data_IF_157364346456
#
_entry.id   IF_157364346456
#
_cell.length_a   1.000
_cell.length_b   1.000
_cell.length_c   1.000
_cell.angle_alpha   90.00
_cell.angle_beta   90.00
_cell.angle_gamma   90.00
#
_symmetry.space_group_name_H-M   'P 1'
#
loop_
_entity.id
_entity.type
_entity.pdbx_description
1 polymer ?
#
# COMPACT_ATOMS: atom_id res chain seq x y z
N UNK A 1 -57.89 11.96 -1.05
CA UNK A 1 -57.10 11.07 -1.30
C UNK A 1 -55.74 12.00 -0.53
N UNK A 2 -55.30 11.88 0.93
CA UNK A 2 -54.44 12.20 1.54
C UNK A 2 -53.00 10.90 1.26
N UNK A 3 -51.86 10.96 0.48
CA UNK A 3 -50.83 10.66 0.85
C UNK A 3 -49.18 11.12 1.13
N UNK A 4 -48.29 11.33 1.93
CA UNK A 4 -47.73 12.13 1.97
C UNK A 4 -46.30 12.08 0.98
N UNK A 5 -45.88 13.21 0.85
CA UNK A 5 -44.48 13.32 -0.09
C UNK A 5 -43.37 12.45 0.14
N UNK A 6 -42.82 11.58 -0.58
CA UNK A 6 -42.00 11.11 -0.21
C UNK A 6 -40.37 11.55 0.35
N UNK A 7 -40.36 11.38 1.52
CA UNK A 7 -39.57 11.66 2.52
C UNK A 7 -37.98 11.58 1.67
N UNK A 8 -37.40 13.36 1.82
CA UNK A 8 -36.04 13.14 1.54
C UNK A 8 -34.77 12.63 1.96
N UNK A 9 -34.45 11.30 2.03
CA UNK A 9 -33.68 10.37 2.31
C UNK A 9 -32.19 10.83 2.34
N UNK A 10 -31.52 11.92 2.49
CA UNK A 10 -30.23 12.46 2.21
C UNK A 10 -29.68 11.36 3.45
N UNK A 11 -29.27 10.47 4.49
CA UNK A 11 -28.61 10.04 5.18
C UNK A 11 -28.36 8.39 5.34
N UNK A 12 -28.90 7.96 4.27
CA UNK A 12 -29.29 6.06 4.02
C UNK A 12 -28.40 5.59 3.10
N UNK A 13 -27.50 7.09 2.26
CA UNK A 13 -26.52 6.33 0.97
C UNK A 13 -25.49 6.11 1.30
N UNK A 14 -24.78 4.91 1.66
CA UNK A 14 -23.76 3.95 1.38
C UNK A 14 -22.57 5.19 0.53
N UNK A 15 -21.29 5.38 1.71
CA UNK A 15 -20.55 6.55 0.71
C UNK A 15 -20.22 5.76 -0.83
N UNK A 16 -19.42 6.56 -1.62
CA UNK A 16 -18.91 6.00 -2.44
C UNK A 16 -17.37 4.91 -1.93
N UNK A 17 -17.71 3.94 -3.03
CA UNK A 17 -16.39 2.96 -2.33
C UNK A 17 -15.43 2.90 -3.79
N UNK A 18 -14.03 2.83 -2.90
CA UNK A 18 -13.43 2.87 -3.32
C UNK A 18 -13.06 1.58 -4.82
N UNK A 19 -12.23 2.45 -5.68
CA UNK A 19 -12.27 1.75 -6.71
C UNK A 19 -11.03 0.54 -6.79
N UNK A 20 -11.49 -0.61 -7.30
CA UNK A 20 -10.71 -1.52 -7.26
C UNK A 20 -11.21 -2.51 -5.86
N UNK A 21 -12.49 -2.50 -5.37
CA UNK A 21 -12.80 -2.83 -3.92
C UNK A 21 -14.37 -3.42 -4.18
N UNK A 22 -14.72 -4.53 -2.99
CA UNK A 22 -15.87 -4.95 -3.22
C UNK A 22 -16.49 -4.62 -2.00
N UNK A 23 -18.06 -4.70 -2.27
CA UNK A 23 -18.76 -4.40 -0.67
C UNK A 23 -18.91 -5.86 -0.25
N UNK A 24 -19.05 -5.91 1.13
CA UNK A 24 -19.90 -7.81 2.11
C UNK A 24 -20.81 -6.94 2.66
N UNK A 25 -21.65 -7.20 2.88
CA UNK A 25 -22.51 -7.03 4.24
C UNK A 25 -23.96 -7.31 3.39
N UNK A 26 -25.29 -6.42 4.65
CA UNK A 26 -26.59 -6.34 4.58
C UNK A 26 -26.82 -5.70 3.42
N UNK A 27 -27.73 -5.95 2.31
CA UNK A 27 -28.94 -5.12 1.46
C UNK A 27 -29.61 -4.09 2.33
N UNK A 28 -29.38 -2.81 1.05
CA UNK A 28 -29.96 -1.66 1.90
C UNK A 28 -31.66 -1.94 2.07
N UNK A 29 -32.25 -1.51 3.26
CA UNK A 29 -32.14 -0.38 4.08
C UNK A 29 -31.27 -0.28 4.85
N UNK A 30 -30.14 0.49 5.37
CA UNK A 30 -29.15 0.44 6.57
C UNK A 30 -29.72 0.53 8.21
N UNK A 31 -30.02 -0.33 8.81
CA UNK A 31 -30.13 0.21 10.24
C UNK A 31 -29.14 0.79 10.74
N UNK A 32 -29.33 1.61 12.33
CA UNK A 32 -28.45 1.98 13.14
C UNK A 32 -28.36 0.22 13.69
N UNK A 33 -26.22 0.34 13.70
CA UNK A 33 -25.75 -0.91 14.08
C UNK A 33 -25.34 -1.82 12.75
N UNK A 34 -25.68 -1.37 11.46
CA UNK A 34 -25.45 -1.84 10.27
C UNK A 34 -24.01 -2.10 9.92
N UNK A 35 -23.09 -3.01 9.88
CA UNK A 35 -21.80 -3.11 9.57
C UNK A 35 -21.71 -3.49 7.85
N UNK A 36 -20.97 -2.91 7.16
CA UNK A 36 -20.38 -3.51 5.99
C UNK A 36 -19.11 -3.52 5.80
N UNK A 37 -18.19 -4.87 5.17
CA UNK A 37 -17.27 -4.64 5.07
C UNK A 37 -16.58 -4.26 3.03
N UNK A 38 -15.44 -3.44 3.35
CA UNK A 38 -15.25 -3.05 1.93
C UNK A 38 -13.70 -3.89 1.90
N UNK A 39 -13.79 -4.80 1.08
CA UNK A 39 -12.15 -5.49 0.48
C UNK A 39 -11.59 -4.99 -0.69
N UNK A 40 -10.84 -4.52 -0.74
CA UNK A 40 -10.00 -4.31 -2.18
C UNK A 40 -9.33 -5.97 -2.65
N UNK A 41 -9.94 -5.84 -4.25
CA UNK A 41 -9.67 -6.67 -5.17
C UNK A 41 -8.39 -7.22 -4.86
N UNK A 42 -8.08 -8.68 -5.55
CA UNK A 42 -7.24 -8.82 -5.31
C UNK A 42 -5.72 -8.01 -6.52
N UNK A 43 -4.81 -8.27 -5.63
CA UNK A 43 -3.87 -7.20 -5.86
C UNK A 43 -3.61 -5.97 -5.59
N UNK A 44 -4.48 -5.60 -4.69
CA UNK A 44 -4.72 -4.16 -4.00
C UNK A 44 -4.58 -4.03 -2.26
N UNK A 45 -4.33 -3.41 -2.05
CA UNK A 45 -3.81 -2.91 -0.61
C UNK A 45 -4.47 -1.31 0.30
N UNK A 46 -4.83 -1.28 1.10
CA UNK A 46 -4.92 0.30 1.55
C UNK A 46 -2.97 0.70 1.80
N UNK A 47 -2.94 2.18 1.70
CA UNK A 47 -1.67 2.70 2.02
C UNK A 47 -1.04 2.22 3.18
N UNK A 48 -2.22 1.52 3.91
CA UNK A 48 -1.54 1.00 5.75
C UNK A 48 -1.04 -0.60 5.10
N UNK A 49 -1.49 -1.30 4.26
CA UNK A 49 -0.80 -2.49 3.83
C UNK A 49 -2.24 -3.39 4.09
N UNK A 50 -3.27 -2.86 4.44
CA UNK A 50 -4.44 -3.72 4.85
C UNK A 50 -4.85 -4.28 3.41
N UNK A 51 -5.80 -5.25 3.58
CA UNK A 51 -7.03 -5.54 2.45
C UNK A 51 -8.40 -5.25 2.51
N UNK A 52 -8.63 -4.74 3.56
CA UNK A 52 -10.12 -4.63 3.97
C UNK A 52 -10.03 -3.74 5.24
N UNK A 53 -11.56 -2.92 4.81
CA UNK A 53 -11.90 -1.99 6.44
C UNK A 53 -13.34 -2.00 6.00
N UNK A 54 -13.96 -2.05 7.79
CA UNK A 54 -15.44 -1.73 8.17
C UNK A 54 -15.89 -0.40 8.17
N UNK A 55 -17.12 -0.05 7.03
CA UNK A 55 -18.00 1.11 7.80
C UNK A 55 -19.00 0.45 8.40
N UNK A 56 -19.55 1.65 9.67
CA UNK A 56 -20.76 0.80 10.48
C UNK A 56 -21.70 2.43 10.45
N UNK A 57 -22.88 2.12 10.16
CA UNK A 57 -24.18 3.20 10.25
C UNK A 57 -24.62 2.71 11.51
N UNK A 58 -24.81 4.51 12.11
CA UNK A 58 -25.10 4.31 13.38
C UNK A 58 -26.71 5.03 13.48
N UNK A 59 -27.02 4.66 12.71
CA UNK A 59 -28.42 5.71 12.63
C UNK A 59 -28.76 7.08 11.54
N UNK A 60 -27.62 7.47 11.70
CA UNK A 60 -27.54 9.10 11.33
C UNK A 60 -26.12 8.92 10.22
N UNK A 61 -25.14 8.69 10.23
CA UNK A 61 -23.66 8.57 9.35
C UNK A 61 -23.24 7.48 9.48
N UNK A 62 -22.35 7.19 8.73
CA UNK A 62 -21.13 6.57 8.30
C UNK A 62 -20.30 7.04 8.81
N UNK A 63 -19.79 5.97 10.13
CA UNK A 63 -18.47 5.79 10.94
C UNK A 63 -17.34 4.68 10.19
N UNK A 64 -16.73 5.51 9.71
CA UNK A 64 -15.59 4.87 8.70
C UNK A 64 -14.05 4.88 9.49
N UNK A 65 -13.91 3.11 9.61
CA UNK A 65 -12.86 3.38 10.58
C UNK A 65 -11.30 3.54 10.11
N UNK A 66 -11.31 3.59 8.88
CA UNK A 66 -10.05 4.02 7.80
C UNK A 66 -10.66 5.55 6.95
N UNK A 67 -10.55 6.43 7.49
CA UNK A 67 -11.11 7.61 6.47
C UNK A 67 -10.29 8.09 5.27
N UNK A 68 -9.23 7.39 5.41
CA UNK A 68 -8.43 7.58 3.64
C UNK A 68 -8.19 6.21 3.26
N UNK A 69 -9.26 4.92 3.80
CA UNK A 69 -9.04 3.85 2.57
C UNK A 69 -9.47 3.77 1.40
N UNK A 70 -8.23 3.30 0.71
CA UNK A 70 -8.15 3.34 -0.95
C UNK A 70 -7.48 1.98 -0.79
N UNK A 71 -8.13 1.76 -2.25
CA UNK A 71 -7.18 0.23 -2.82
C UNK A 71 -6.44 0.26 -3.82
N UNK A 72 -5.58 0.79 -3.87
CA UNK A 72 -3.97 0.90 -4.39
C UNK A 72 -3.62 -0.32 -5.12
N UNK A 73 -3.07 -0.24 -6.02
CA UNK A 73 -2.40 -0.98 -7.13
C UNK A 73 -0.79 -1.53 -6.09
N UNK A 74 -0.82 -2.95 -5.71
CA UNK A 74 0.11 -3.45 -4.57
C UNK A 74 0.91 -3.94 -5.90
N UNK A 75 2.37 -4.02 -5.16
CA UNK A 75 3.65 -4.81 -5.68
C UNK A 75 3.28 -6.06 -5.24
N UNK A 76 2.73 -7.28 -6.33
CA UNK A 76 2.54 -8.56 -6.18
C UNK A 76 3.93 -9.45 -6.05
N UNK A 77 5.09 -9.01 -6.18
CA UNK A 77 6.41 -9.55 -5.96
C UNK A 77 6.90 -8.72 -4.59
N UNK A 78 7.67 -9.89 -4.39
CA UNK A 78 8.99 -9.36 -3.56
C UNK A 78 9.71 -7.74 -4.34
N UNK A 79 10.15 -7.24 -3.53
CA UNK A 79 11.52 -5.83 -4.07
C UNK A 79 12.00 -6.87 -5.09
N UNK A 80 13.12 -6.02 -5.65
CA UNK A 80 14.17 -6.55 -6.44
C UNK A 80 15.48 -7.74 -5.44
N UNK A 81 15.96 -8.36 -5.96
CA UNK A 81 16.95 -9.66 -5.16
C UNK A 81 18.12 -8.25 -4.68
N UNK A 82 18.67 -8.72 -3.35
CA UNK A 82 19.83 -7.82 -3.77
C UNK A 82 21.39 -8.13 -4.24
N UNK A 83 22.08 -7.92 -5.05
CA UNK A 83 23.67 -8.62 -5.03
C UNK A 83 23.93 -8.53 -3.71
N UNK A 84 25.25 -9.66 -4.40
CA UNK A 84 26.26 -9.66 -3.35
C UNK A 84 26.85 -8.87 -2.62
N UNK A 85 26.86 -8.97 -1.73
CA UNK A 85 27.72 -7.68 -0.81
C UNK A 85 26.47 -6.81 -0.43
N UNK A 86 25.26 -6.48 -0.95
CA UNK A 86 24.59 -5.59 -0.17
C UNK A 86 23.48 -6.35 0.06
N UNK A 87 22.98 -5.53 1.23
CA UNK A 87 21.77 -5.89 2.47
C UNK A 87 20.68 -5.06 2.11
N UNK A 88 19.56 -6.12 1.82
CA UNK A 88 18.10 -5.33 1.42
C UNK A 88 17.67 -5.44 2.81
N UNK A 89 16.95 -4.63 3.83
CA UNK A 89 16.22 -4.70 4.19
C UNK A 89 14.84 -4.22 3.82
N UNK A 90 13.73 -4.87 4.33
CA UNK A 90 12.05 -4.34 3.47
C UNK A 90 11.30 -5.00 5.01
N UNK A 91 10.54 -4.07 5.16
CA UNK A 91 9.51 -4.04 6.08
C UNK A 91 8.19 -3.89 5.40
N UNK A 92 7.06 -4.41 5.22
CA UNK A 92 5.74 -4.60 4.71
C UNK A 92 4.93 -5.41 3.54
N UNK A 93 4.02 -5.42 3.09
CA UNK A 93 3.41 -6.39 2.38
C UNK A 93 2.96 -5.77 0.59
N UNK A 94 4.24 -5.11 0.03
CA UNK A 94 4.14 -4.84 -1.05
C UNK A 94 3.13 -3.59 -1.47
N UNK A 95 2.33 -2.98 -0.16
CA UNK A 95 1.49 -1.60 -0.50
C UNK A 95 1.76 -0.38 -1.21
N UNK A 96 0.98 0.33 -1.74
CA UNK A 96 1.87 1.55 -2.52
C UNK A 96 2.30 2.18 -1.45
N UNK A 97 3.60 2.98 -2.00
CA UNK A 97 4.53 3.59 -0.74
C UNK A 97 5.63 2.67 -0.34
N UNK A 98 5.40 1.44 -0.40
CA UNK A 98 6.50 0.44 0.63
C UNK A 98 7.77 0.86 0.21
N UNK A 99 9.11 0.33 0.73
CA UNK A 99 10.29 0.66 0.20
C UNK A 99 10.81 -0.56 0.88
N UNK A 100 11.85 -0.73 0.03
CA UNK A 100 12.90 -1.75 -0.02
C UNK A 100 13.98 -1.01 0.24
N UNK A 101 14.53 -0.75 1.33
CA UNK A 101 16.26 -0.37 1.10
C UNK A 101 17.54 -1.66 1.28
N UNK A 102 18.58 -0.85 0.56
CA UNK A 102 19.73 -1.71 -0.14
C UNK A 102 20.86 -1.10 0.24
N UNK A 103 21.16 -1.69 1.05
CA UNK A 103 23.09 -1.04 1.64
C UNK A 103 24.29 -2.05 1.12
N UNK A 104 24.91 -0.98 0.78
CA UNK A 104 26.03 -1.81 0.04
C UNK A 104 27.31 -1.68 1.04
N UNK A 105 27.12 -1.53 2.66
CA UNK A 105 28.01 -2.11 3.48
C UNK A 105 28.97 -0.81 3.60
N UNK A 106 29.83 -1.08 4.60
CA UNK A 106 30.63 -0.69 4.95
C UNK A 106 31.91 0.14 4.28
N UNK A 107 31.74 1.75 3.74
CA UNK A 107 32.71 2.02 2.57
C UNK A 107 32.24 1.42 1.45
N UNK A 108 31.38 1.21 0.97
CA UNK A 108 30.70 0.66 -0.48
C UNK A 108 29.93 1.83 -0.52
N UNK A 109 29.79 2.34 -2.33
CA UNK A 109 28.90 2.72 -3.18
C UNK A 109 28.30 2.48 -4.53
N UNK A 110 27.12 2.82 -4.18
CA UNK A 110 26.66 2.51 -5.98
C UNK A 110 26.80 3.37 -6.99
N UNK A 111 27.22 3.19 -8.11
CA UNK A 111 27.12 3.83 -9.21
C UNK A 111 26.75 5.48 -9.17
N UNK A 112 25.95 5.45 -8.68
CA UNK A 112 25.16 6.93 -7.99
C UNK A 112 26.33 7.43 -7.49
N UNK A 113 26.96 7.19 -6.42
CA UNK A 113 27.64 7.60 -5.18
C UNK A 113 26.86 7.73 -4.20
N UNK A 114 26.01 6.99 -3.95
CA UNK A 114 25.71 6.82 -2.39
C UNK A 114 25.49 5.38 -1.74
N UNK A 115 25.44 5.38 -0.59
CA UNK A 115 25.90 4.33 -0.11
C UNK A 115 24.65 3.49 -0.03
N UNK A 116 23.23 3.59 -0.33
CA UNK A 116 22.21 3.36 -0.20
C UNK A 116 20.95 3.55 -1.48
N UNK A 117 20.79 2.43 -1.73
CA UNK A 117 19.28 2.86 -2.67
C UNK A 117 17.80 2.09 -2.17
N UNK A 118 16.89 2.74 -2.86
CA UNK A 118 15.47 2.86 -2.03
C UNK A 118 14.93 2.35 -3.55
N UNK A 119 14.05 1.29 -3.39
CA UNK A 119 13.22 0.41 -4.44
C UNK A 119 11.54 0.88 -3.67
N UNK A 120 10.93 2.16 -4.18
CA UNK A 120 9.69 2.19 -4.03
C UNK A 120 8.33 1.40 -4.85
N UNK A 121 7.54 0.44 -3.90
CA UNK A 121 6.53 0.01 -4.60
C UNK A 121 5.16 1.51 -5.29
N UNK A 122 5.44 1.44 -6.38
CA UNK A 122 4.19 2.17 -6.90
C UNK A 122 3.56 1.61 -8.41
N UNK A 123 2.03 2.01 -8.28
CA UNK A 123 1.13 1.73 -9.48
C UNK A 123 1.44 -0.22 -9.70
N UNK A 124 1.62 -1.25 -8.59
CA UNK A 124 2.12 -2.15 -8.57
C UNK A 124 3.24 -2.49 -9.26
N UNK A 125 4.22 -1.90 -9.48
CA UNK A 125 5.24 -1.80 -9.54
C UNK A 125 6.67 -1.53 -8.96
N UNK A 126 7.90 -2.17 -8.24
CA UNK A 126 9.36 -1.57 -7.65
C UNK A 126 9.91 -0.77 -9.13
N UNK A 127 10.19 0.20 -8.37
CA UNK A 127 10.66 1.86 -9.06
C UNK A 127 12.32 1.28 -9.39
N UNK A 128 12.59 0.39 -8.69
CA UNK A 128 13.87 -0.55 -9.58
C UNK A 128 13.57 -1.76 -9.57
N UNK A 129 13.92 -2.03 -10.54
CA UNK A 129 13.79 -3.51 -11.45
C UNK A 129 15.08 -4.55 -11.36
N UNK A 130 16.32 -3.95 -11.04
CA UNK A 130 17.44 -4.48 -10.23
C UNK A 130 18.37 -3.81 -9.69
N UNK A 131 19.42 -4.45 -9.04
CA UNK A 131 20.06 -3.67 -8.09
C UNK A 131 21.33 -3.68 -8.41
N UNK A 132 21.68 -2.64 -8.92
CA UNK A 132 23.39 -1.84 -9.33
C UNK A 132 24.49 -2.77 -8.61
N UNK A 133 25.47 -3.46 -8.88
CA UNK A 133 26.54 -4.34 -8.31
C UNK A 133 27.28 -2.77 -7.45
N UNK A 134 27.71 -2.94 -6.59
CA UNK A 134 28.43 -1.80 -5.65
C UNK A 134 29.79 -2.42 -5.33
N UNK A 135 30.64 -1.17 -4.89
CA UNK A 135 32.32 -0.99 -5.10
C UNK A 135 32.84 -0.49 -3.76
N UNK A 136 33.66 -0.99 -3.59
CA UNK A 136 34.80 -0.33 -2.44
C UNK A 136 35.92 0.61 -3.54
N UNK A 137 36.21 1.79 -2.65
CA UNK A 137 36.99 2.56 -3.31
C UNK A 137 38.42 2.07 -2.65
N UNK A 138 38.49 0.71 -2.09
CA UNK A 138 39.86 0.51 -1.94
C UNK A 138 40.30 -0.87 -2.27
N UNK A 139 40.46 -0.75 -3.80
CA UNK A 139 41.57 -1.26 -4.36
C UNK A 139 42.60 -0.60 -5.13
N UNK A 140 43.46 0.63 -4.41
CA UNK A 140 44.39 0.65 -4.87
C UNK A 140 45.30 -0.22 -4.13
N UNK A 141 45.99 -0.90 -5.33
CA UNK A 141 47.03 -1.78 -4.54
C UNK A 141 48.06 -1.19 -3.77
N UNK A 142 48.56 -1.45 -2.64
CA UNK A 142 49.44 -1.28 -2.21
C UNK A 142 50.07 -2.73 -2.12
N UNK A 143 50.41 -3.53 -3.40
CA UNK A 143 51.56 -4.52 -3.66
C UNK A 143 53.27 -3.76 -3.86
N UNK A 144 53.29 -3.38 -2.46
CA UNK A 144 54.92 -2.62 -2.26
C UNK A 144 55.91 -4.13 -2.43
N UNK A 145 56.74 -4.60 -3.23
CA UNK A 145 57.58 -5.67 -2.93
C UNK A 145 58.72 -5.64 -2.67
#
# INVERSE_FOLDING_TARGET
MHTHKGVSSLQQILPELPANSVLSGPSPPYLNGTVVNITCTTGHLSPTGKNHTSFQFNGTSWIIEEQEFECLKACTSDPPNAGVGILRTYTGYGQWGAVASYDCGVLGLFPDGNATLYSRCLDGNWSLTDIPGCSWEHSSMICLV
#
